data_IF_612191976695
#
_entry.id   IF_612191976695
#
_cell.length_a   1.000
_cell.length_b   1.000
_cell.length_c   1.000
_cell.angle_alpha   90.00
_cell.angle_beta   90.00
_cell.angle_gamma   90.00
#
_symmetry.space_group_name_H-M   'P 1'
#
loop_
_entity.id
_entity.type
_entity.pdbx_description
1 polymer ?
#
# COMPACT_ATOMS: atom_id res chain seq x y z
N UNK A 1 -43.11 -18.01 36.22
CA UNK A 1 -42.04 -16.66 35.38
C UNK A 1 -40.91 -17.41 36.54
N UNK A 2 -40.53 -18.08 37.40
CA UNK A 2 -39.16 -18.00 37.93
C UNK A 2 -38.25 -18.99 37.39
N UNK A 3 -38.45 -19.50 36.32
CA UNK A 3 -37.08 -20.22 35.80
C UNK A 3 -36.69 -19.45 34.84
N UNK A 4 -37.50 -18.46 34.01
CA UNK A 4 -36.58 -17.45 33.15
C UNK A 4 -35.22 -16.71 33.70
N UNK A 5 -35.72 -16.23 34.88
CA UNK A 5 -34.48 -15.63 35.54
C UNK A 5 -33.57 -16.15 36.07
N UNK A 6 -33.47 -17.80 36.35
CA UNK A 6 -32.17 -18.00 36.67
C UNK A 6 -31.15 -18.58 35.01
N UNK A 7 -32.22 -19.18 34.35
CA UNK A 7 -31.40 -18.88 32.77
C UNK A 7 -30.80 -17.47 32.55
N UNK A 8 -31.31 -16.61 32.32
CA UNK A 8 -30.67 -15.50 32.32
C UNK A 8 -29.82 -14.91 32.62
N UNK A 9 -29.70 -15.55 34.21
CA UNK A 9 -28.39 -15.05 35.02
C UNK A 9 -27.63 -16.23 34.68
N UNK A 10 -27.62 -17.18 34.15
CA UNK A 10 -26.75 -18.13 33.65
C UNK A 10 -25.91 -18.01 32.74
N UNK A 11 -26.79 -17.03 31.77
CA UNK A 11 -26.17 -16.94 30.18
C UNK A 11 -25.63 -15.26 30.63
N UNK A 12 -25.86 -14.95 31.27
CA UNK A 12 -25.45 -13.56 32.17
C UNK A 12 -23.37 -13.74 32.27
N UNK A 13 -23.45 -14.58 33.34
CA UNK A 13 -22.14 -15.08 33.77
C UNK A 13 -21.87 -16.14 33.00
N UNK A 14 -21.99 -16.38 31.64
CA UNK A 14 -21.11 -17.53 30.91
C UNK A 14 -20.68 -16.51 30.01
N UNK A 15 -20.99 -15.38 29.61
CA UNK A 15 -20.47 -14.04 28.58
C UNK A 15 -19.45 -13.81 29.64
N UNK A 16 -19.25 -13.41 31.04
CA UNK A 16 -17.87 -12.90 31.87
C UNK A 16 -17.14 -13.85 31.18
N UNK A 17 -16.93 -15.24 31.17
CA UNK A 17 -16.06 -16.37 31.16
C UNK A 17 -14.85 -16.78 29.63
N UNK A 18 -15.74 -15.12 28.49
CA UNK A 18 -15.09 -15.58 27.37
C UNK A 18 -14.11 -15.00 27.48
N UNK A 19 -13.17 -15.25 27.16
CA UNK A 19 -11.75 -15.15 27.77
C UNK A 19 -11.34 -14.03 26.80
N UNK A 20 -11.09 -12.61 26.89
CA UNK A 20 -10.82 -11.26 25.68
C UNK A 20 -9.04 -11.87 25.33
N UNK A 21 -8.66 -13.05 24.75
CA UNK A 21 -7.75 -13.08 23.59
C UNK A 21 -8.02 -12.76 22.53
N UNK A 22 -7.65 -11.56 22.85
CA UNK A 22 -7.18 -10.79 21.44
C UNK A 22 -5.84 -11.09 20.78
N UNK A 23 -5.96 -12.67 20.10
CA UNK A 23 -4.69 -12.59 19.30
C UNK A 23 -4.74 -11.49 17.95
N UNK A 24 -4.12 -10.57 18.66
CA UNK A 24 -3.43 -9.55 17.55
C UNK A 24 -2.52 -10.15 16.99
N UNK A 25 -2.50 -10.24 15.51
CA UNK A 25 -1.70 -10.81 14.78
C UNK A 25 -0.10 -10.27 14.65
N UNK A 26 0.53 -10.42 15.25
CA UNK A 26 1.82 -10.74 15.69
C UNK A 26 2.90 -10.91 14.16
N UNK A 27 2.36 -11.57 13.70
CA UNK A 27 2.69 -12.02 12.35
C UNK A 27 3.56 -11.08 11.37
N UNK A 28 3.72 -10.06 12.11
CA UNK A 28 4.14 -9.04 10.69
C UNK A 28 5.51 -9.37 10.48
N UNK A 29 5.41 -10.18 9.31
CA UNK A 29 6.84 -10.32 8.19
C UNK A 29 7.22 -9.01 7.58
N UNK A 30 8.36 -8.60 8.47
CA UNK A 30 8.94 -7.17 8.01
C UNK A 30 9.32 -7.87 5.95
N UNK A 31 8.83 -6.72 5.37
CA UNK A 31 8.93 -6.83 3.67
C UNK A 31 10.60 -7.14 3.57
N UNK A 32 10.39 -8.24 2.79
CA UNK A 32 11.60 -9.18 2.96
C UNK A 32 12.77 -8.35 1.72
N UNK A 33 13.78 -7.81 2.06
CA UNK A 33 14.22 -7.21 0.67
C UNK A 33 15.42 -7.70 0.06
N UNK A 34 15.20 -7.31 -1.67
CA UNK A 34 15.82 -8.08 -2.35
C UNK A 34 17.84 -7.29 -2.02
N UNK A 35 18.27 -8.64 -2.41
CA UNK A 35 20.01 -8.64 -2.37
C UNK A 35 20.17 -7.57 -3.23
N UNK A 36 21.55 -6.43 -2.82
CA UNK A 36 22.56 -5.42 -3.16
C UNK A 36 22.34 -5.30 -4.98
N UNK A 37 22.93 -6.79 -5.49
CA UNK A 37 22.43 -6.88 -6.92
C UNK A 37 21.38 -6.85 -7.60
N UNK A 38 20.31 -7.92 -7.24
CA UNK A 38 19.09 -7.83 -7.51
C UNK A 38 18.01 -5.95 -7.42
N UNK A 39 18.68 -5.21 -6.32
CA UNK A 39 17.91 -3.84 -5.81
C UNK A 39 18.56 -3.15 -7.13
N UNK A 40 19.80 -3.15 -7.68
CA UNK A 40 20.37 -2.43 -8.91
C UNK A 40 19.30 -2.65 -10.28
N UNK A 41 19.29 -4.34 -10.28
CA UNK A 41 18.29 -4.46 -11.26
C UNK A 41 16.76 -4.29 -11.32
N UNK A 42 16.68 -4.02 -10.28
CA UNK A 42 14.96 -3.43 -9.86
C UNK A 42 14.93 -2.10 -9.58
N UNK A 43 16.19 -1.36 -9.42
CA UNK A 43 15.68 -0.09 -9.83
C UNK A 43 16.07 0.17 -11.34
N UNK A 44 16.38 -0.32 -12.33
CA UNK A 44 16.55 -0.26 -13.72
C UNK A 44 14.80 -0.61 -13.79
N UNK A 45 13.84 -1.42 -13.64
CA UNK A 45 12.77 -2.71 -13.66
C UNK A 45 12.17 -0.76 -13.49
N UNK A 46 12.27 -0.35 -12.19
CA UNK A 46 11.20 0.59 -11.50
C UNK A 46 11.29 2.08 -12.68
N UNK A 47 12.39 2.60 -13.27
CA UNK A 47 12.75 3.75 -14.26
C UNK A 47 11.96 3.14 -15.23
N UNK A 48 12.40 2.13 -15.88
CA UNK A 48 11.82 1.59 -17.47
C UNK A 48 10.47 1.54 -17.88
N UNK A 49 9.54 0.66 -16.90
CA UNK A 49 8.48 0.50 -16.26
C UNK A 49 7.51 1.98 -15.47
N UNK A 50 8.18 3.04 -15.52
CA UNK A 50 7.96 4.06 -14.89
C UNK A 50 6.93 4.12 -13.67
N UNK A 51 6.90 3.52 -12.83
CA UNK A 51 6.51 3.26 -10.88
C UNK A 51 6.26 4.28 -10.54
N UNK A 52 7.23 5.66 -10.53
CA UNK A 52 7.13 6.47 -9.81
C UNK A 52 6.53 7.79 -10.40
N UNK A 53 6.53 7.66 -11.72
CA UNK A 53 5.22 8.61 -12.35
C UNK A 53 3.89 7.99 -12.16
N UNK A 54 3.84 6.88 -12.57
CA UNK A 54 2.56 6.43 -12.06
C UNK A 54 1.92 6.39 -10.57
N UNK A 55 2.55 6.20 -9.51
CA UNK A 55 2.23 6.26 -8.14
C UNK A 55 1.78 7.82 -7.85
N UNK A 56 3.18 8.89 -8.37
CA UNK A 56 2.42 10.32 -8.36
C UNK A 56 1.01 10.85 -8.53
N UNK A 57 1.38 10.06 -10.00
CA UNK A 57 -0.49 10.39 -10.69
C UNK A 57 -1.46 10.16 -10.42
N UNK A 58 -1.43 8.59 -9.72
CA UNK A 58 -2.04 8.71 -9.50
C UNK A 58 -2.58 9.19 -7.79
N UNK A 59 -1.53 9.38 -6.98
CA UNK A 59 -1.87 10.64 -5.47
C UNK A 59 -2.15 11.70 -5.84
N UNK A 60 -1.73 12.45 -7.09
CA UNK A 60 -2.35 13.58 -7.20
C UNK A 60 -3.83 13.28 -7.65
N UNK A 61 -3.94 12.36 -8.30
CA UNK A 61 -5.43 12.55 -9.02
C UNK A 61 -6.43 12.31 -7.21
N UNK A 62 -6.02 11.33 -6.49
CA UNK A 62 -7.06 11.31 -5.08
C UNK A 62 -7.22 12.96 -4.78
N UNK A 63 -5.89 13.32 -4.36
CA UNK A 63 -6.11 14.56 -4.05
C UNK A 63 -7.15 15.85 -4.84
N UNK A 64 -7.02 15.44 -6.10
CA UNK A 64 -8.11 16.35 -6.65
C UNK A 64 -9.42 16.28 -6.94
N UNK A 65 -9.32 14.74 -6.74
CA UNK A 65 -11.13 14.33 -6.13
C UNK A 65 -11.01 14.95 -5.23
N UNK A 66 -10.38 14.84 -4.09
CA UNK A 66 -10.67 15.07 -2.43
C UNK A 66 -10.67 16.71 -2.49
N UNK A 67 -9.83 17.29 -3.03
CA UNK A 67 -9.80 18.94 -2.79
C UNK A 67 -11.29 18.97 -3.58
N UNK A 68 -11.76 18.74 -5.05
CA UNK A 68 -12.87 19.38 -5.27
C UNK A 68 -13.87 18.94 -4.74
N UNK A 69 -14.28 17.73 -3.56
CA UNK A 69 -15.32 17.10 -3.09
C UNK A 69 -15.41 18.35 -1.42
N UNK A 70 -14.35 18.01 -1.03
CA UNK A 70 -14.51 18.97 -0.07
C UNK A 70 -13.77 20.70 0.32
N UNK A 71 -13.97 21.23 -0.76
CA UNK A 71 -13.65 22.64 -1.01
C UNK A 71 -12.56 23.27 -0.52
N UNK A 72 -11.16 22.52 -0.78
CA UNK A 72 -10.02 23.02 0.04
C UNK A 72 -9.48 24.04 -0.83
N UNK A 73 -8.74 24.70 -0.15
CA UNK A 73 -8.33 26.02 -0.51
C UNK A 73 -6.97 25.55 -1.20
N UNK A 74 -6.24 26.45 -2.37
CA UNK A 74 -4.92 26.35 -2.89
C UNK A 74 -3.60 25.82 -1.93
N UNK A 75 -3.70 26.38 -0.92
CA UNK A 75 -2.65 26.54 -0.08
C UNK A 75 -2.86 25.02 0.69
N UNK A 76 -4.09 24.22 0.97
CA UNK A 76 -4.23 23.25 1.66
C UNK A 76 -4.02 22.42 0.54
N UNK A 77 -4.61 22.25 -0.64
CA UNK A 77 -4.09 21.29 -1.75
C UNK A 77 -2.64 21.13 -2.04
N UNK A 78 -1.69 22.46 -2.31
CA UNK A 78 -0.21 22.42 -2.16
C UNK A 78 0.31 21.91 -1.21
N UNK A 79 -0.03 22.14 -0.53
CA UNK A 79 0.44 21.36 1.35
C UNK A 79 0.80 19.54 1.25
N UNK A 80 -0.91 19.24 0.53
CA UNK A 80 -0.76 17.92 0.50
C UNK A 80 -0.22 17.10 -0.60
N UNK A 81 -0.46 17.99 -1.92
CA UNK A 81 0.47 17.64 -2.80
C UNK A 81 1.94 17.24 -2.98
N UNK A 82 2.19 18.01 -2.06
CA UNK A 82 4.28 18.32 -2.00
C UNK A 82 4.33 17.49 -0.40
N UNK A 83 3.51 16.97 0.03
CA UNK A 83 3.64 15.77 0.95
C UNK A 83 4.10 14.37 0.31
N UNK A 84 3.58 14.45 -0.76
CA UNK A 84 3.89 13.03 -1.81
C UNK A 84 5.67 12.53 -1.62
N UNK A 85 5.87 11.94 -1.25
CA UNK A 85 7.20 10.96 -1.16
C UNK A 85 7.72 9.56 -1.69
N UNK A 86 7.66 9.21 -2.95
CA UNK A 86 7.59 8.06 -3.29
C UNK A 86 8.84 7.48 -2.36
N UNK A 87 9.30 7.48 -1.72
CA UNK A 87 10.38 6.23 -0.98
C UNK A 87 9.70 5.82 0.08
N UNK A 88 8.05 6.49 0.61
CA UNK A 88 7.31 5.78 1.36
C UNK A 88 6.54 4.79 0.94
N UNK A 89 6.61 4.86 -0.42
CA UNK A 89 5.81 3.77 -1.23
C UNK A 89 6.32 2.58 -1.74
N UNK A 90 8.16 3.04 -2.18
CA UNK A 90 9.39 2.32 -2.79
C UNK A 90 9.17 0.78 -2.22
N UNK A 91 9.16 0.42 -0.98
CA UNK A 91 9.36 -0.60 -0.56
C UNK A 91 8.19 -1.62 -0.88
N UNK A 92 6.89 -1.03 -0.89
CA UNK A 92 5.78 -2.07 -1.38
C UNK A 92 6.57 -2.42 -3.04
N UNK A 93 7.13 -1.94 -3.74
CA UNK A 93 7.26 -2.05 -5.06
C UNK A 93 8.56 -3.49 -4.97
N UNK A 94 9.13 -3.14 -4.08
CA UNK A 94 10.60 -3.70 -3.60
C UNK A 94 10.51 -5.19 -3.56
N UNK A 95 9.11 -4.81 -2.42
CA UNK A 95 8.49 -6.67 -2.42
C UNK A 95 7.72 -7.34 -3.08
N UNK A 96 7.65 -6.91 -4.26
CA UNK A 96 7.33 -7.85 -5.36
C UNK A 96 8.13 -8.66 -6.15
N UNK A 97 9.41 -8.09 -6.20
CA UNK A 97 10.79 -8.29 -7.04
C UNK A 97 11.32 -9.55 -6.01
N UNK A 98 10.70 -9.58 -4.77
CA UNK A 98 11.70 -10.15 -3.72
C UNK A 98 11.67 -11.86 -4.02
N UNK A 99 10.92 -12.27 -5.09
CA UNK A 99 10.53 -13.56 -4.98
C UNK A 99 11.47 -14.26 -6.67
N UNK A 100 11.69 -13.35 -7.46
CA UNK A 100 12.75 -13.65 -8.32
C UNK A 100 13.84 -13.63 -8.10
N UNK A 101 14.57 -14.81 -8.93
CA UNK A 101 16.16 -14.55 -8.51
C UNK A 101 16.67 -13.56 -10.12
N UNK A 102 18.06 -13.14 -9.93
CA UNK A 102 19.05 -12.57 -10.59
C UNK A 102 18.85 -12.53 -12.62
N UNK A 103 18.69 -14.25 -12.85
CA UNK A 103 18.21 -14.51 -14.08
C UNK A 103 16.78 -13.94 -14.70
N UNK A 104 15.88 -13.93 -14.10
CA UNK A 104 14.23 -13.70 -13.58
C UNK A 104 14.04 -12.21 -13.94
N UNK A 105 15.21 -11.52 -13.31
CA UNK A 105 14.63 -9.83 -12.87
C UNK A 105 15.51 -9.49 -14.10
N UNK A 106 16.56 -9.73 -15.00
CA UNK A 106 17.07 -9.74 -16.32
C UNK A 106 16.02 -9.50 -17.45
N UNK A 107 15.59 -11.10 -17.29
CA UNK A 107 14.48 -11.06 -18.76
C UNK A 107 14.08 -9.70 -18.26
N UNK A 108 12.99 -9.68 -17.40
CA UNK A 108 11.84 -8.67 -16.93
C UNK A 108 12.58 -7.66 -17.19
N UNK A 109 13.66 -6.62 -17.04
CA UNK A 109 14.14 -5.73 -17.41
C UNK A 109 14.54 -5.50 -19.04
N UNK A 110 15.41 -6.51 -19.39
CA UNK A 110 14.45 -6.67 -21.03
C UNK A 110 13.62 -6.62 -21.53
N UNK A 111 12.43 -7.29 -21.45
CA UNK A 111 10.86 -6.99 -21.35
C UNK A 111 10.48 -5.34 -21.20
N UNK A 112 11.05 -4.79 -20.28
CA UNK A 112 10.60 -3.65 -20.26
C UNK A 112 11.48 -2.05 -21.28
N UNK A 113 12.68 -2.49 -21.58
CA UNK A 113 13.27 -1.88 -22.09
C UNK A 113 13.19 -2.06 -24.08
N UNK A 114 12.63 -3.30 -24.11
CA UNK A 114 12.45 -3.54 -25.16
C UNK A 114 10.88 -3.33 -26.40
N UNK A 115 10.04 -3.33 -25.22
CA UNK A 115 8.83 -3.74 -25.81
C UNK A 115 7.53 -2.21 -24.99
N UNK A 116 7.43 -1.46 -25.51
CA UNK A 116 6.53 -0.08 -25.17
C UNK A 116 5.21 -0.45 -24.96
N UNK A 117 4.61 -1.58 -25.24
CA UNK A 117 3.22 -2.24 -25.09
C UNK A 117 3.78 -2.82 -22.89
N UNK A 118 4.66 -3.59 -22.98
CA UNK A 118 5.18 -3.99 -22.07
C UNK A 118 5.38 -2.82 -20.72
N UNK A 119 6.00 -1.62 -21.13
CA UNK A 119 5.97 -0.81 -20.36
C UNK A 119 4.34 -0.06 -19.92
N UNK A 120 3.29 -0.35 -20.59
CA UNK A 120 1.86 -0.15 -19.95
C UNK A 120 1.30 -1.05 -19.10
N UNK A 121 1.98 -2.51 -19.25
CA UNK A 121 1.61 -3.48 -18.68
C UNK A 121 2.16 -3.21 -16.93
N UNK A 122 1.52 -2.04 -16.51
CA UNK A 122 1.87 -1.58 -15.07
C UNK A 122 1.37 -2.61 -13.72
N UNK A 123 2.61 -3.68 -13.40
CA UNK A 123 2.03 -4.37 -12.44
C UNK A 123 1.68 -3.44 -11.12
N UNK A 124 1.49 -2.15 -11.08
CA UNK A 124 0.53 -1.51 -9.70
C UNK A 124 -0.85 -1.74 -10.66
N UNK A 125 -1.53 -2.23 -11.70
CA UNK A 125 -2.68 -2.81 -11.86
C UNK A 125 -2.98 -4.32 -12.08
N UNK A 126 -1.96 -4.90 -12.11
CA UNK A 126 -2.26 -6.05 -12.26
C UNK A 126 -2.06 -6.62 -10.67
N UNK A 127 -1.14 -6.59 -9.71
CA UNK A 127 -0.93 -6.76 -8.54
C UNK A 127 -2.25 -6.18 -7.50
N UNK A 128 -3.09 -7.01 -7.14
CA UNK A 128 -4.32 -6.46 -6.51
C UNK A 128 -3.61 -6.68 -4.62
N UNK A 129 -2.34 -6.75 -3.92
CA UNK A 129 -1.46 -6.15 -3.05
C UNK A 129 -1.39 -5.02 -3.54
N UNK A 130 -0.57 -4.96 -4.62
CA UNK A 130 0.25 -3.64 -5.16
C UNK A 130 -0.68 -2.28 -4.96
N UNK A 131 -1.80 -2.94 -5.70
CA UNK A 131 -3.12 -1.94 -6.11
C UNK A 131 -3.52 -1.46 -4.32
N UNK A 132 -3.77 -1.91 -3.76
CA UNK A 132 -4.27 -1.99 -2.01
C UNK A 132 -3.44 -0.78 -1.45
N UNK A 133 -2.18 -1.48 -1.66
CA UNK A 133 -1.17 -0.31 -0.72
C UNK A 133 -1.30 1.16 -1.53
N UNK A 134 -0.82 1.26 -2.83
CA UNK A 134 -1.36 2.61 -3.36
C UNK A 134 -2.37 2.96 -2.69
N UNK A 135 -3.69 2.46 -2.67
CA UNK A 135 -4.68 2.97 -2.66
C UNK A 135 -4.65 3.58 -0.99
N UNK A 136 -4.31 2.56 0.07
CA UNK A 136 -3.95 3.03 1.28
C UNK A 136 -3.31 4.03 1.25
N UNK A 137 -1.88 4.19 0.78
CA UNK A 137 -0.54 5.21 0.59
C UNK A 137 -1.82 6.42 -0.14
N UNK A 138 -2.17 6.47 -1.16
CA UNK A 138 -3.10 7.92 -1.30
C UNK A 138 -3.94 8.13 -0.73
N UNK A 139 -4.77 7.55 0.18
CA UNK A 139 -5.62 8.13 0.92
C UNK A 139 -4.67 8.54 2.78
N UNK A 140 -3.82 7.73 2.62
CA UNK A 140 -2.94 8.53 4.37
C UNK A 140 -2.26 9.82 3.67
N UNK A 141 -2.46 10.37 2.63
CA UNK A 141 -1.61 11.73 1.70
C UNK A 141 -2.81 12.66 2.27
N UNK A 142 -3.77 11.92 1.51
CA UNK A 142 -4.89 12.68 1.40
C UNK A 142 -5.42 13.03 2.67
N UNK A 143 -5.03 12.27 4.14
CA UNK A 143 -5.84 12.56 5.26
C UNK A 143 -3.91 13.73 5.99
N UNK A 144 -3.52 13.89 4.89
CA UNK A 144 -2.21 15.18 5.71
C UNK A 144 -1.51 14.30 6.51
N UNK A 145 -1.03 12.68 6.71
CA UNK A 145 -0.69 11.68 7.21
C UNK A 145 1.30 12.17 7.51
N UNK A 146 1.58 12.85 6.22
CA UNK A 146 2.54 13.37 6.00
C UNK A 146 3.12 14.45 5.77
N UNK A 147 2.22 15.58 6.29
CA UNK A 147 2.49 16.76 6.69
C UNK A 147 3.27 16.83 7.51
N UNK A 148 4.43 17.47 7.60
CA UNK A 148 5.41 17.36 8.86
C UNK A 148 4.21 18.58 9.80
N UNK A 149 4.24 18.40 11.14
CA UNK A 149 3.62 19.03 12.12
C UNK A 149 4.61 20.42 12.67
#
# INVERSE_FOLDING_TARGET
MKNLKKHAFLALLLCLFIPAICISQTNFQAPKMPSQQNKIIIDKIVEAAHYKNYVIDYCVSKINEASEKEGWNEQKAMEITESINYKNFRDAIYNLFVVYDEVELETLLKAYEKDTAYQTQNIMTTSKVLSNNLKIFANDIVLGKYISK
#
